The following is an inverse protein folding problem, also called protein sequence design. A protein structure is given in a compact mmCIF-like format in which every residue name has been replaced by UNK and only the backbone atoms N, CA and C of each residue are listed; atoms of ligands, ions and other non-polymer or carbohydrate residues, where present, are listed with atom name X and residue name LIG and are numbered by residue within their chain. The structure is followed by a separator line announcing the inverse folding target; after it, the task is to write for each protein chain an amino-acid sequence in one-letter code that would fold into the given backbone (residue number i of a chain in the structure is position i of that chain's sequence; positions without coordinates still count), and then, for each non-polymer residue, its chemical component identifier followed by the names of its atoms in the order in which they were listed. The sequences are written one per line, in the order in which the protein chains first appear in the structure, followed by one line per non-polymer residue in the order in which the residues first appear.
data_IF_665024735422
#
_entry.id   IF_665024735422
#
_cell.length_a   1.000
_cell.length_b   1.000
_cell.length_c   1.000
_cell.angle_alpha   90.00
_cell.angle_beta   90.00
_cell.angle_gamma   90.00
#
_symmetry.space_group_name_H-M   'P 1'
#
loop_
_entity.id
_entity.type
_entity.pdbx_description
1 polymer ?
#
# COMPACT_ATOMS: atom_id res chain seq x y z
N UNK A 1 11.54 -79.59 39.19
CA UNK A 1 12.24 -78.57 40.27
C UNK A 1 13.76 -79.39 39.60
N UNK A 2 14.68 -78.53 39.28
CA UNK A 2 15.25 -77.17 39.76
C UNK A 2 15.44 -76.51 38.38
N UNK A 3 14.80 -75.11 37.85
CA UNK A 3 15.46 -74.10 38.36
C UNK A 3 16.27 -73.43 38.96
N UNK A 4 16.99 -72.72 38.10
CA UNK A 4 17.23 -71.39 38.86
C UNK A 4 17.49 -70.28 37.65
N UNK A 5 16.59 -68.75 38.47
CA UNK A 5 16.46 -67.73 37.48
C UNK A 5 17.63 -66.90 37.61
N UNK A 6 17.90 -66.13 36.01
CA UNK A 6 18.26 -65.00 36.33
C UNK A 6 17.57 -64.30 34.73
N UNK A 7 17.04 -63.17 35.72
CA UNK A 7 16.27 -62.17 34.42
C UNK A 7 17.40 -61.00 34.12
N UNK A 8 17.69 -60.59 33.02
CA UNK A 8 18.26 -59.34 32.42
C UNK A 8 17.15 -58.52 31.41
N UNK A 9 16.28 -57.92 32.32
CA UNK A 9 15.50 -56.27 31.20
C UNK A 9 16.60 -55.77 31.01
N UNK A 10 16.76 -54.57 29.47
CA UNK A 10 16.76 -53.55 29.73
C UNK A 10 17.29 -52.83 28.92
N UNK A 11 16.54 -52.22 27.99
CA UNK A 11 16.55 -50.78 27.07
C UNK A 11 17.64 -50.87 26.20
N UNK A 12 17.68 -50.53 24.38
CA UNK A 12 18.39 -49.81 23.80
C UNK A 12 17.84 -48.48 24.00
N UNK A 13 18.50 -47.62 25.29
CA UNK A 13 17.97 -46.14 25.55
C UNK A 13 18.34 -45.23 24.51
N UNK A 14 17.26 -44.46 23.22
CA UNK A 14 17.46 -43.00 22.73
C UNK A 14 18.29 -42.45 23.51
N UNK A 15 19.73 -42.33 22.80
CA UNK A 15 20.86 -41.31 23.99
C UNK A 15 19.78 -39.81 23.58
N UNK A 16 19.14 -39.29 24.52
CA UNK A 16 18.42 -38.01 24.67
C UNK A 16 19.50 -36.87 23.90
N UNK A 17 19.69 -36.39 23.60
CA UNK A 17 20.07 -35.26 22.98
C UNK A 17 20.39 -34.20 23.80
N UNK A 18 20.62 -33.72 24.77
CA UNK A 18 20.49 -32.40 25.52
C UNK A 18 20.64 -31.02 25.09
N UNK A 19 19.71 -30.17 24.75
CA UNK A 19 20.15 -29.23 23.60
C UNK A 19 20.85 -28.09 24.71
N UNK A 20 22.34 -27.53 23.62
CA UNK A 20 23.44 -26.56 24.55
C UNK A 20 22.70 -24.91 24.88
N UNK A 21 23.11 -24.51 25.31
CA UNK A 21 22.53 -22.75 25.88
C UNK A 21 22.56 -22.16 24.76
N UNK A 22 23.18 -22.08 23.96
CA UNK A 22 22.64 -21.50 22.71
C UNK A 22 21.39 -21.80 22.04
N UNK A 23 21.24 -22.78 21.88
CA UNK A 23 20.08 -23.74 21.07
C UNK A 23 18.63 -23.08 22.12
N UNK A 24 18.78 -23.62 23.45
CA UNK A 24 17.54 -22.87 24.45
C UNK A 24 17.53 -21.48 24.59
N UNK A 25 18.73 -20.40 24.08
CA UNK A 25 18.61 -18.87 23.58
C UNK A 25 17.94 -18.64 22.38
N UNK A 26 18.21 -19.41 21.66
CA UNK A 26 17.51 -19.26 19.73
C UNK A 26 16.09 -19.85 20.46
N UNK A 27 15.65 -20.89 20.70
CA UNK A 27 14.15 -21.18 20.42
C UNK A 27 13.39 -20.51 21.74
N UNK A 28 14.12 -20.04 22.89
CA UNK A 28 13.32 -19.04 23.99
C UNK A 28 12.81 -17.61 22.92
N UNK A 29 13.96 -16.71 22.57
CA UNK A 29 13.83 -16.16 21.48
C UNK A 29 12.82 -16.25 20.41
N UNK A 30 13.00 -17.09 19.70
CA UNK A 30 11.51 -17.71 18.43
C UNK A 30 10.11 -17.90 19.23
N UNK A 31 10.37 -18.97 20.25
CA UNK A 31 8.94 -18.70 21.36
C UNK A 31 8.86 -17.51 21.48
N UNK A 32 9.21 -16.50 22.33
CA UNK A 32 8.70 -15.13 22.23
C UNK A 32 8.05 -14.66 21.54
N UNK A 33 9.10 -14.52 20.36
CA UNK A 33 8.39 -13.86 18.97
C UNK A 33 7.41 -13.97 18.03
N UNK A 34 6.87 -15.30 18.18
CA UNK A 34 6.02 -16.13 18.23
C UNK A 34 5.23 -16.13 19.22
N UNK A 35 4.90 -16.04 20.49
CA UNK A 35 3.91 -15.58 21.38
C UNK A 35 3.49 -13.93 21.65
N UNK A 36 4.56 -13.40 21.44
CA UNK A 36 4.43 -11.69 20.92
C UNK A 36 3.54 -11.21 19.42
N UNK A 37 3.66 -12.42 18.01
CA UNK A 37 3.38 -12.27 16.80
C UNK A 37 1.44 -12.88 17.55
N UNK A 38 1.09 -13.69 18.13
CA UNK A 38 -0.17 -13.96 18.77
C UNK A 38 -0.82 -12.77 19.80
N UNK A 39 -0.42 -11.64 19.84
CA UNK A 39 -0.67 -10.78 20.47
C UNK A 39 -1.24 -9.56 19.59
N UNK A 40 -0.69 -9.65 18.48
CA UNK A 40 -0.78 -8.23 17.31
C UNK A 40 -2.53 -9.19 16.84
N UNK A 41 -3.79 -7.73 16.52
CA UNK A 41 -4.69 -7.97 16.04
C UNK A 41 -4.59 -8.72 15.00
N UNK A 42 -5.72 -9.67 14.54
CA UNK A 42 -5.51 -10.96 13.70
C UNK A 42 -5.79 -10.28 12.11
N UNK A 43 -4.82 -9.32 11.93
CA UNK A 43 -4.93 -8.52 10.10
C UNK A 43 -5.20 -9.43 9.31
N UNK A 44 -6.79 -8.68 8.75
CA UNK A 44 -7.09 -9.21 7.87
C UNK A 44 -6.79 -9.05 6.82
N UNK A 45 -6.49 -9.54 5.27
CA UNK A 45 -6.80 -8.75 4.15
C UNK A 45 -7.43 -7.55 3.50
N UNK A 46 -7.65 -7.09 2.92
CA UNK A 46 -8.47 -5.82 2.77
C UNK A 46 -9.16 -6.37 1.69
N UNK A 47 -10.37 -6.55 1.35
CA UNK A 47 -11.55 -6.73 0.47
C UNK A 47 -11.24 -5.68 -1.27
N UNK A 48 -10.79 -7.04 -2.00
CA UNK A 48 -10.66 -5.91 -3.38
C UNK A 48 -11.77 -5.90 -4.33
N UNK A 49 -11.82 -4.64 -4.64
CA UNK A 49 -13.21 -4.47 -5.66
C UNK A 49 -12.79 -4.75 -7.19
N UNK A 50 -11.57 -4.54 -7.90
CA UNK A 50 -10.77 -4.38 -8.63
C UNK A 50 -10.48 -2.90 -9.28
N UNK A 51 -10.65 -2.31 -8.22
CA UNK A 51 -9.73 -1.00 -8.42
C UNK A 51 -8.04 -0.97 -8.39
N UNK A 52 -7.32 -0.80 -9.57
CA UNK A 52 -5.73 -0.95 -10.16
C UNK A 52 -4.93 -0.01 -8.65
N UNK A 53 -5.88 1.10 -8.42
CA UNK A 53 -5.27 1.63 -7.18
C UNK A 53 -5.01 0.53 -5.69
N UNK A 54 -5.84 0.06 -5.64
CA UNK A 54 -6.37 -0.71 -4.53
C UNK A 54 -4.92 -2.26 -4.11
N UNK A 55 -5.12 -2.38 -5.86
CA UNK A 55 -4.43 -4.30 -5.74
C UNK A 55 -3.00 -4.01 -5.34
N UNK A 56 -2.11 -3.06 -5.36
CA UNK A 56 -0.92 -3.53 -4.89
C UNK A 56 -0.89 -3.85 -3.37
N UNK A 57 -1.76 -3.28 -2.56
CA UNK A 57 -1.74 -3.46 -1.09
C UNK A 57 -2.42 -4.35 -0.81
N UNK A 58 -3.61 -4.58 -1.65
CA UNK A 58 -4.43 -5.89 -1.37
C UNK A 58 -3.65 -7.14 -1.68
N UNK A 59 -2.41 -7.54 -2.47
CA UNK A 59 -1.62 -8.74 -3.07
C UNK A 59 -1.08 -8.59 -2.11
N UNK A 60 -0.56 -7.40 -1.49
CA UNK A 60 0.89 -7.85 -0.84
C UNK A 60 -0.07 -8.03 0.85
N UNK A 61 -0.87 -8.09 1.12
CA UNK A 61 -1.54 -8.20 2.67
C UNK A 61 -2.21 -9.46 2.18
N UNK A 62 -2.49 -9.93 0.79
CA UNK A 62 -3.14 -11.41 1.11
C UNK A 62 -2.22 -11.91 0.71
N UNK A 63 -0.78 -11.63 -0.22
CA UNK A 63 0.55 -13.06 0.19
C UNK A 63 0.90 -13.22 1.70
N UNK A 64 1.14 -11.71 2.39
CA UNK A 64 1.47 -11.65 3.55
C UNK A 64 0.86 -12.57 4.66
N UNK A 65 -0.59 -12.41 4.79
CA UNK A 65 -1.62 -12.73 5.86
C UNK A 65 -2.11 -14.43 5.33
N UNK A 66 -1.76 -14.47 3.89
CA UNK A 66 -2.79 -15.69 3.77
C UNK A 66 -1.88 -16.63 3.06
N UNK A 67 -1.28 -16.47 1.56
CA UNK A 67 -0.43 -17.12 1.31
C UNK A 67 1.12 -17.68 1.68
N UNK A 68 1.50 -16.85 2.94
CA UNK A 68 2.41 -17.48 3.56
C UNK A 68 2.19 -18.46 4.43
N UNK A 69 1.06 -18.43 5.04
CA UNK A 69 0.25 -19.37 5.82
C UNK A 69 -0.61 -20.72 5.85
N UNK A 70 -1.15 -20.58 4.43
CA UNK A 70 -2.05 -21.75 3.97
C UNK A 70 -0.93 -22.72 2.66
N UNK A 71 -0.99 -23.71 3.20
CA UNK A 71 0.21 -24.50 2.10
C UNK A 71 -0.98 -24.82 1.04
N UNK A 72 -2.10 -25.38 1.75
CA UNK A 72 -3.41 -25.93 0.36
C UNK A 72 -3.65 -25.05 -0.41
N UNK A 73 -3.69 -25.21 -1.80
CA UNK A 73 -4.28 -24.72 -3.21
C UNK A 73 -5.68 -24.62 -3.19
N UNK A 74 -6.53 -25.37 -2.61
CA UNK A 74 -7.97 -24.88 -2.62
C UNK A 74 -7.86 -24.00 -1.74
N UNK A 75 -7.70 -24.22 -0.20
CA UNK A 75 -8.22 -22.72 1.03
C UNK A 75 -7.13 -21.80 0.74
N UNK A 76 -6.68 -21.34 -0.16
CA UNK A 76 -6.00 -20.25 -0.58
C UNK A 76 -7.02 -19.98 -2.34
N UNK A 77 -7.21 -20.81 -2.47
CA UNK A 77 -8.43 -20.12 -3.85
C UNK A 77 -9.64 -19.95 -3.04
N UNK A 78 -9.97 -20.49 -2.11
CA UNK A 78 -11.36 -20.42 -1.28
C UNK A 78 -11.04 -18.63 -0.25
N UNK A 79 -9.74 -18.55 0.30
CA UNK A 79 -9.24 -17.30 0.75
C UNK A 79 -9.70 -15.99 -0.14
N UNK A 80 -9.03 -16.64 -1.55
CA UNK A 80 -9.09 -15.68 -2.67
C UNK A 80 -10.40 -14.56 -3.09
N UNK A 81 -11.52 -16.21 -3.04
CA UNK A 81 -12.52 -15.70 -3.30
C UNK A 81 -13.39 -15.06 -2.22
N UNK A 82 -13.05 -14.85 -1.18
CA UNK A 82 -13.14 -14.41 -0.17
C UNK A 82 -13.09 -12.95 -0.10
N UNK A 83 -11.87 -12.49 -0.08
CA UNK A 83 -11.36 -11.31 -0.27
C UNK A 83 -11.73 -10.55 -1.65
N UNK A 84 -11.88 -10.89 -2.38
CA UNK A 84 -12.46 -10.56 -3.97
C UNK A 84 -13.80 -10.26 -4.05
N UNK A 85 -14.23 -9.22 -4.52
CA UNK A 85 -15.49 -8.41 -4.99
C UNK A 85 -15.67 -7.77 -6.25
N UNK A 86 -16.71 -7.74 -6.23
CA UNK A 86 -17.00 -6.83 -7.60
C UNK A 86 -16.35 -7.97 -9.47
N UNK A 87 -16.00 -6.64 -9.81
CA UNK A 87 -15.08 -7.03 -11.01
C UNK A 87 -13.56 -7.91 -11.13
N UNK A 88 -13.10 -8.08 -9.39
CA UNK A 88 -12.15 -9.09 -9.27
C UNK A 88 -13.00 -10.29 -9.01
N UNK A 89 -13.74 -10.34 -8.42
CA UNK A 89 -15.10 -11.71 -8.60
C UNK A 89 -15.15 -12.25 -9.13
N UNK A 90 -15.82 -11.45 -10.39
CA UNK A 90 -16.12 -12.12 -11.23
C UNK A 90 -14.83 -12.38 -12.44
N UNK A 91 -13.83 -11.77 -12.52
CA UNK A 91 -12.79 -12.20 -12.86
C UNK A 91 -12.32 -13.53 -12.85
N UNK A 92 -12.31 -14.20 -11.27
CA UNK A 92 -12.14 -15.22 -10.78
C UNK A 92 -13.11 -16.53 -10.47
N UNK A 93 -13.95 -16.52 -10.84
CA UNK A 93 -15.34 -17.08 -10.45
C UNK A 93 -15.82 -18.50 -11.08
N UNK A 94 -15.11 -18.28 -12.67
CA UNK A 94 -15.07 -19.63 -12.76
C UNK A 94 -13.72 -20.18 -12.44
N UNK A 95 -12.77 -19.73 -11.91
CA UNK A 95 -11.99 -20.61 -10.74
C UNK A 95 -12.31 -21.34 -10.12
N UNK A 96 -12.90 -20.86 -9.36
CA UNK A 96 -13.20 -20.91 -7.91
C UNK A 96 -14.56 -22.43 -8.40
N UNK A 97 -15.03 -22.88 -9.33
CA UNK A 97 -15.82 -23.87 -9.33
C UNK A 97 -14.75 -25.21 -9.43
N UNK A 98 -13.31 -25.15 -10.09
CA UNK A 98 -12.79 -25.92 -10.35
C UNK A 98 -11.49 -26.08 -9.17
N UNK A 99 -11.36 -27.24 -8.61
CA UNK A 99 -11.00 -27.72 -7.23
C UNK A 99 -9.69 -28.47 -7.17
N UNK A 100 -8.53 -27.63 -8.39
CA UNK A 100 -7.38 -28.90 -8.70
C UNK A 100 -6.50 -27.84 -7.67
N UNK A 101 -5.20 -28.44 -7.76
CA UNK A 101 -3.35 -27.63 -7.35
C UNK A 101 -3.39 -26.57 -7.90
N UNK A 102 -3.79 -27.00 -9.24
CA UNK A 102 -3.62 -25.34 -10.08
C UNK A 102 -4.04 -24.10 -10.07
N UNK A 103 -5.18 -24.68 -9.65
CA UNK A 103 -6.80 -23.78 -9.59
C UNK A 103 -6.26 -22.34 -9.01
N UNK A 104 -5.72 -21.80 -7.60
CA UNK A 104 -5.20 -21.21 -7.27
C UNK A 104 -4.32 -20.20 -8.08
N UNK A 105 -3.01 -20.87 -8.60
CA UNK A 105 -2.51 -20.08 -9.77
C UNK A 105 -3.06 -19.31 -10.72
N UNK A 106 -4.04 -20.20 -11.89
CA UNK A 106 -4.58 -19.91 -12.76
C UNK A 106 -5.73 -18.67 -12.15
N UNK A 107 -6.35 -18.70 -11.17
CA UNK A 107 -6.81 -17.73 -10.78
C UNK A 107 -6.42 -16.58 -10.47
N UNK A 108 -5.06 -16.24 -9.85
CA UNK A 108 -3.95 -15.42 -9.00
C UNK A 108 -3.56 -14.86 -10.49
N UNK A 109 -3.20 -15.47 -11.47
CA UNK A 109 -2.78 -14.59 -12.81
C UNK A 109 -3.56 -13.74 -13.45
N UNK A 110 -4.71 -14.16 -13.72
CA UNK A 110 -5.79 -13.06 -14.59
C UNK A 110 -5.89 -11.48 -13.57
N UNK A 111 -6.01 -12.12 -12.05
CA UNK A 111 -5.67 -10.60 -11.25
C UNK A 111 -4.99 -9.67 -11.27
N UNK A 112 -3.45 -10.56 -11.57
CA UNK A 112 -2.41 -9.70 -11.41
C UNK A 112 -2.25 -9.10 -12.66
N UNK A 113 -2.67 -10.06 -13.78
CA UNK A 113 -2.51 -9.29 -15.50
C UNK A 113 -3.54 -7.91 -15.64
N UNK A 114 -4.67 -8.16 -14.55
CA UNK A 114 -6.13 -7.13 -15.22
C UNK A 114 -5.50 -5.49 -13.91
N UNK A 115 -4.99 -5.95 -13.14
CA UNK A 115 -5.12 -4.84 -12.13
C UNK A 115 -3.94 -5.07 -11.37
N UNK A 116 -3.01 -5.77 -11.59
CA UNK A 116 -1.13 -5.70 -10.95
C UNK A 116 -0.33 -4.84 -12.18
N UNK A 117 -0.87 -4.92 -13.67
CA UNK A 117 -0.15 -4.09 -14.37
C UNK A 117 0.63 -2.89 -14.03
N UNK A 118 2.18 -2.77 -14.15
CA UNK A 118 2.51 -1.34 -13.60
C UNK A 118 2.11 -0.37 -14.32
N UNK A 119 2.09 -0.43 -16.01
CA UNK A 119 0.84 0.28 -17.15
C UNK A 119 -0.13 1.02 -16.39
N UNK A 120 -0.95 -0.20 -16.12
CA UNK A 120 -2.41 0.10 -15.53
C UNK A 120 -2.25 0.61 -14.08
N UNK A 121 -1.88 0.81 -13.65
CA UNK A 121 -1.45 1.14 -12.18
C UNK A 121 -1.04 2.53 -12.09
N UNK A 122 -0.22 2.51 -12.97
CA UNK A 122 0.31 4.60 -12.97
C UNK A 122 -0.84 5.08 -13.87
N UNK A 123 -0.93 4.45 -14.89
CA UNK A 123 -2.25 5.07 -15.50
C UNK A 123 -3.52 5.63 -14.84
N UNK A 124 -4.08 4.65 -13.98
CA UNK A 124 -4.91 5.14 -12.48
C UNK A 124 -4.64 6.47 -11.85
N UNK A 125 -3.38 5.83 -11.63
CA UNK A 125 -3.10 7.45 -10.67
C UNK A 125 -2.81 8.87 -11.25
N UNK A 126 -2.73 8.52 -12.53
CA UNK A 126 -2.48 10.11 -13.85
C UNK A 126 -4.06 10.57 -13.96
N UNK A 127 -4.59 9.88 -14.27
CA UNK A 127 -6.20 9.84 -14.79
C UNK A 127 -7.05 10.52 -13.22
N UNK A 128 -5.95 9.76 -11.96
CA UNK A 128 -7.24 10.33 -10.93
C UNK A 128 -6.74 11.71 -10.54
N UNK A 129 -5.29 11.97 -10.73
CA UNK A 129 -4.80 13.67 -10.49
C UNK A 129 -5.24 14.40 -11.92
N UNK A 130 -5.35 13.83 -12.96
CA UNK A 130 -5.96 14.33 -14.00
C UNK A 130 -6.96 15.20 -13.96
N UNK A 131 -7.91 14.29 -13.55
CA UNK A 131 -9.73 14.39 -13.28
C UNK A 131 -10.29 14.86 -12.03
N UNK A 132 -9.05 15.20 -11.19
CA UNK A 132 -8.94 16.16 -10.16
C UNK A 132 -10.16 17.56 -10.34
N UNK A 133 -10.97 17.40 -9.27
CA UNK A 133 -11.72 18.68 -9.55
C UNK A 133 -10.59 20.47 -9.67
N UNK A 134 -11.31 20.97 -9.91
CA UNK A 134 -10.48 22.58 -9.90
C UNK A 134 -10.73 22.76 -8.69
N UNK A 135 -9.71 23.25 -7.88
CA UNK A 135 -9.36 23.83 -6.46
C UNK A 135 -9.51 25.43 -6.46
N UNK A 136 -10.66 25.59 -5.54
CA UNK A 136 -10.89 27.16 -5.36
C UNK A 136 -10.34 27.51 -4.41
N UNK A 137 -9.87 29.40 -4.33
CA UNK A 137 -8.98 29.70 -3.46
C UNK A 137 -8.67 29.62 -2.01
N UNK A 138 -9.95 29.58 -1.62
CA UNK A 138 -10.52 29.61 -0.24
C UNK A 138 -10.25 27.72 0.77
N UNK A 139 -10.32 26.88 -0.95
CA UNK A 139 -10.47 25.94 0.00
C UNK A 139 -9.16 24.83 0.48
N UNK A 140 -8.64 25.17 1.20
CA UNK A 140 -7.10 24.78 1.98
C UNK A 140 -6.98 23.06 1.81
N UNK A 141 -8.69 22.45 2.24
CA UNK A 141 -8.22 20.81 2.48
C UNK A 141 -8.66 20.09 1.07
N UNK A 142 -9.30 20.59 -0.03
CA UNK A 142 -9.29 20.42 -1.50
C UNK A 142 -7.55 20.39 -1.66
N UNK A 143 -6.85 21.19 -1.65
CA UNK A 143 -6.00 21.21 -2.01
C UNK A 143 -4.83 20.54 -1.35
N UNK A 144 -4.97 20.21 0.29
CA UNK A 144 -4.55 19.48 0.94
C UNK A 144 -4.44 17.90 0.30
N UNK A 145 -6.01 17.71 -0.07
CA UNK A 145 -6.31 15.92 -0.33
C UNK A 145 -5.64 15.98 -1.60
N UNK A 146 -5.54 17.28 -2.46
CA UNK A 146 -4.66 17.06 -3.84
C UNK A 146 -3.01 16.88 -3.71
N UNK A 147 -2.29 17.57 -2.86
CA UNK A 147 -1.13 17.08 -2.13
C UNK A 147 -1.38 15.79 -1.81
N UNK A 148 -1.80 14.75 -1.13
CA UNK A 148 -1.86 13.65 -0.62
C UNK A 148 -2.10 13.39 -1.80
N UNK A 149 -3.20 12.89 -2.39
CA UNK A 149 -2.79 12.45 -3.83
C UNK A 149 -1.68 12.28 -4.87
N UNK A 150 -1.01 13.39 -4.85
CA UNK A 150 0.08 13.53 -5.31
C UNK A 150 1.41 12.76 -4.82
N UNK A 151 1.39 12.85 -3.66
CA UNK A 151 2.45 12.16 -3.24
C UNK A 151 2.11 10.69 -3.27
N UNK A 152 1.00 10.03 -3.26
CA UNK A 152 1.01 8.64 -3.01
C UNK A 152 1.27 8.48 -4.84
N UNK A 153 0.63 8.85 -5.56
CA UNK A 153 1.08 9.01 -7.18
C UNK A 153 2.31 8.79 -7.29
N UNK A 154 3.45 9.88 -6.87
CA UNK A 154 4.93 9.77 -6.65
C UNK A 154 5.63 8.73 -5.99
N UNK A 155 4.61 8.08 -5.22
CA UNK A 155 5.58 6.66 -4.56
C UNK A 155 5.21 5.59 -4.73
N UNK A 156 4.38 5.36 -5.22
CA UNK A 156 3.47 4.10 -6.54
C UNK A 156 4.56 4.29 -7.54
N UNK A 157 4.44 5.82 -8.45
CA UNK A 157 5.19 5.61 -9.64
C UNK A 157 6.96 5.33 -9.28
N UNK A 158 7.31 5.35 -8.65
CA UNK A 158 8.18 4.99 -8.02
C UNK A 158 8.72 3.93 -7.62
N UNK A 159 7.85 3.11 -6.93
CA UNK A 159 8.25 1.73 -6.97
C UNK A 159 7.91 0.80 -8.33
N UNK A 160 7.75 1.46 -9.29
CA UNK A 160 7.27 0.76 -10.50
C UNK A 160 8.30 1.38 -11.77
N UNK A 161 9.06 1.90 -11.19
CA UNK A 161 10.31 2.82 -12.37
C UNK A 161 9.18 3.76 -13.37
N UNK A 162 8.42 4.44 -13.00
CA UNK A 162 7.73 5.27 -14.12
C UNK A 162 7.10 6.46 -13.62
N UNK A 163 7.82 6.73 -13.09
CA UNK A 163 7.79 8.47 -12.41
C UNK A 163 8.35 9.12 -13.76
N UNK A 164 8.94 8.92 -14.58
CA UNK A 164 8.35 9.57 -16.49
C UNK A 164 7.40 9.74 -16.45
N UNK A 165 6.54 9.21 -16.34
CA UNK A 165 5.16 9.28 -16.92
C UNK A 165 4.46 10.67 -16.37
N UNK A 166 4.70 10.66 -14.91
CA UNK A 166 4.42 12.18 -14.88
C UNK A 166 4.47 13.52 -14.94
N UNK A 167 6.11 13.13 -15.95
CA UNK A 167 6.60 14.51 -16.55
C UNK A 167 6.27 15.08 -17.87
N UNK A 168 5.31 14.89 -18.53
CA UNK A 168 4.58 14.86 -19.86
C UNK A 168 4.30 16.22 -19.66
N UNK A 169 4.53 17.25 -20.58
CA UNK A 169 3.83 18.14 -20.90
C UNK A 169 2.46 18.43 -20.38
N UNK A 170 1.78 17.70 -21.42
CA UNK A 170 0.05 17.86 -21.35
C UNK A 170 0.05 17.22 -19.70
N UNK A 171 0.53 16.51 -18.85
CA UNK A 171 0.37 15.99 -17.56
C UNK A 171 0.18 17.04 -16.62
N UNK A 172 1.41 17.75 -17.00
CA UNK A 172 2.05 19.05 -16.27
C UNK A 172 1.17 20.50 -16.11
N UNK A 173 0.76 20.54 -17.46
CA UNK A 173 -0.35 21.52 -17.84
C UNK A 173 -1.71 21.06 -17.37
N UNK A 174 -2.37 19.76 -16.97
CA UNK A 174 -4.13 19.54 -16.54
C UNK A 174 -3.49 19.85 -14.77
N UNK A 175 -2.60 19.52 -14.33
CA UNK A 175 -2.39 19.57 -13.16
C UNK A 175 -2.17 20.56 -12.57
N UNK A 176 -1.40 21.44 -13.01
CA UNK A 176 -1.49 22.85 -13.29
C UNK A 176 -2.48 23.72 -13.30
N UNK A 177 -3.34 23.19 -14.14
CA UNK A 177 -5.17 23.96 -14.39
C UNK A 177 -5.63 23.53 -13.53
N UNK A 178 -5.17 22.63 -11.99
CA UNK A 178 -6.26 22.35 -11.09
C UNK A 178 -6.12 23.42 -10.23
N UNK A 179 -5.02 23.90 -9.76
CA UNK A 179 -4.58 25.00 -9.36
C UNK A 179 -5.50 26.15 -8.96
N UNK A 180 -6.10 27.29 -8.19
CA UNK A 180 -5.75 28.53 -8.40
C UNK A 180 -5.15 29.32 -9.19
N UNK A 181 -5.96 30.44 -9.42
CA UNK A 181 -5.11 31.25 -10.61
C UNK A 181 -3.72 31.97 -10.31
N UNK A 182 -4.39 32.12 -8.44
CA UNK A 182 -3.23 32.81 -7.69
C UNK A 182 -1.84 31.84 -7.86
N UNK A 183 -1.75 30.40 -7.71
CA UNK A 183 -0.94 29.61 -7.56
C UNK A 183 -0.29 29.09 -8.61
N UNK A 184 -1.05 29.58 -10.00
CA UNK A 184 -0.80 29.15 -10.93
C UNK A 184 0.11 30.40 -11.49
N UNK A 185 0.11 31.46 -11.45
CA UNK A 185 0.89 32.53 -11.48
C UNK A 185 2.42 31.96 -10.35
N UNK A 186 2.13 31.69 -9.05
CA UNK A 186 3.17 31.72 -8.53
C UNK A 186 4.23 30.31 -8.96
N UNK A 187 3.81 29.35 -9.57
CA UNK A 187 4.13 28.41 -10.04
C UNK A 187 4.72 28.16 -11.01
N UNK A 188 4.35 29.14 -12.58
CA UNK A 188 5.14 29.21 -13.46
C UNK A 188 6.27 30.67 -13.51
N UNK A 189 6.19 31.58 -12.23
CA UNK A 189 7.30 32.25 -11.85
C UNK A 189 8.19 31.11 -11.63
N UNK A 190 8.13 30.45 -10.69
CA UNK A 190 8.91 29.26 -9.88
C UNK A 190 9.25 28.50 -10.92
N UNK A 191 8.81 28.03 -11.99
CA UNK A 191 9.41 27.10 -13.13
C UNK A 191 10.04 27.91 -14.22
N UNK A 192 10.19 29.40 -14.38
CA UNK A 192 10.65 30.34 -15.04
C UNK A 192 11.99 30.65 -14.35
N UNK A 193 12.36 30.45 -13.06
CA UNK A 193 13.28 30.34 -12.10
C UNK A 193 13.94 29.02 -12.14
N UNK A 194 13.70 28.04 -12.19
CA UNK A 194 14.56 26.69 -12.75
C UNK A 194 14.99 26.61 -13.78
N UNK A 195 14.02 26.71 -14.83
CA UNK A 195 14.29 26.99 -16.26
C UNK A 195 15.98 27.30 -16.13
N UNK A 196 16.03 28.76 -15.62
CA UNK A 196 17.06 29.62 -15.52
C UNK A 196 18.12 29.31 -14.96
N UNK A 197 17.84 28.63 -13.99
CA UNK A 197 19.13 27.78 -13.01
C UNK A 197 19.33 26.80 -13.31
N UNK A 198 18.79 26.17 -13.21
CA UNK A 198 19.27 23.91 -13.55
C UNK A 198 18.83 23.72 -15.26
N UNK A 199 18.64 25.04 -16.20
CA UNK A 199 18.76 24.40 -17.75
C UNK A 199 17.64 23.32 -18.23
N UNK A 200 16.75 23.19 -16.83
CA UNK A 200 15.55 22.09 -17.62
C UNK A 200 14.33 22.76 -17.26
N UNK A 201 13.04 22.05 -17.46
CA UNK A 201 11.74 22.42 -16.74
C UNK A 201 11.78 21.75 -15.65
N UNK A 202 10.70 22.33 -15.13
CA UNK A 202 10.69 22.06 -13.58
C UNK A 202 9.56 20.06 -13.44
N UNK A 203 9.87 19.30 -12.95
CA UNK A 203 9.82 18.25 -12.50
C UNK A 203 8.43 17.87 -12.06
N UNK A 204 7.56 16.92 -12.29
CA UNK A 204 6.61 16.52 -11.32
C UNK A 204 7.17 16.46 -9.20
N UNK A 205 7.96 16.41 -9.27
CA UNK A 205 8.52 15.87 -7.57
C UNK A 205 8.76 17.17 -7.61
N UNK A 206 9.04 18.46 -7.94
CA UNK A 206 9.17 19.90 -7.87
C UNK A 206 7.85 20.76 -7.75
N UNK A 207 6.86 20.24 -8.25
CA UNK A 207 5.99 20.75 -8.54
C UNK A 207 4.72 20.53 -7.29
N UNK A 208 4.90 18.85 -6.90
CA UNK A 208 4.28 18.17 -5.84
C UNK A 208 4.90 19.08 -4.44
N UNK A 209 6.10 19.32 -4.48
CA UNK A 209 6.46 19.90 -3.72
C UNK A 209 6.34 21.56 -3.17
N UNK A 210 5.99 22.21 -4.37
CA UNK A 210 5.34 23.74 -4.55
C UNK A 210 3.64 23.28 -4.08
N UNK A 211 2.83 22.60 -4.61
CA UNK A 211 1.73 22.51 -4.14
C UNK A 211 1.85 21.71 -2.48
N UNK A 212 2.19 21.00 -2.01
CA UNK A 212 2.13 20.57 -0.79
C UNK A 212 2.30 21.80 0.45
N UNK A 213 3.90 22.62 -0.11
CA UNK A 213 3.93 23.86 0.33
C UNK A 213 2.98 24.35 0.60
N UNK A 214 1.72 24.72 -0.53
CA UNK A 214 1.19 26.19 -0.08
C UNK A 214 -0.28 24.86 0.72
N UNK A 215 -0.38 24.10 0.46
CA UNK A 215 -1.17 23.11 1.14
C UNK A 215 -1.23 23.59 2.86
N UNK A 216 -0.24 23.11 3.52
CA UNK A 216 0.56 23.52 4.64
C UNK A 216 0.33 25.19 5.22
N UNK A 217 0.59 25.78 3.98
CA UNK A 217 0.26 27.01 4.74
C UNK A 217 -1.64 27.33 4.47
N UNK A 218 -2.15 27.09 3.88
CA UNK A 218 -3.45 26.87 3.49
C UNK A 218 -4.53 25.99 4.75
N UNK A 219 -3.62 24.99 5.50
CA UNK A 219 -4.25 24.16 6.63
C UNK A 219 -3.50 24.87 7.77
N UNK A 220 -2.81 25.83 8.04
CA UNK A 220 -1.97 26.59 8.72
C UNK A 220 -3.17 26.48 10.12
N UNK A 221 -2.98 25.98 11.30
CA UNK A 221 -3.73 25.93 12.57
C UNK A 221 -3.54 27.20 13.23
N UNK A 222 -3.09 28.89 12.91
CA UNK A 222 -3.21 29.46 13.10
C UNK A 222 -3.37 30.50 12.13
N UNK A 223 -2.81 30.38 11.33
CA UNK A 223 -3.15 31.46 9.92
C UNK A 223 -4.16 30.95 8.72
N UNK A 224 -5.00 29.95 9.07
CA UNK A 224 -6.12 29.78 8.10
C UNK A 224 -7.58 30.16 8.05
N UNK A 225 -7.89 30.06 6.65
CA UNK A 225 -9.37 30.89 6.94
C UNK A 225 -9.95 30.54 8.50
N UNK A 226 -10.12 29.27 8.31
CA UNK A 226 -10.93 28.79 9.44
C UNK A 226 -10.26 28.85 10.81
N UNK A 227 -9.52 28.66 10.65
CA UNK A 227 -8.54 29.52 12.51
C UNK A 227 -9.57 30.60 13.16
N UNK A 228 -8.89 31.91 11.57
CA UNK A 228 -9.25 33.53 12.11
C UNK A 228 -10.68 33.07 12.13
N UNK A 229 -11.80 32.29 11.48
CA UNK A 229 -13.13 32.45 11.96
C UNK A 229 -13.22 31.92 13.31
N UNK A 230 -12.54 30.67 13.51
CA UNK A 230 -12.59 30.27 14.96
C UNK A 230 -12.50 31.24 16.13
N UNK A 231 -11.10 32.05 15.95
CA UNK A 231 -11.08 32.67 17.23
C UNK A 231 -11.83 34.27 17.22
N UNK A 232 -12.48 34.40 15.93
CA UNK A 232 -13.46 35.53 15.91
C UNK A 232 -14.63 34.92 16.59
N UNK A 233 -15.05 33.79 16.66
CA UNK A 233 -16.29 33.10 17.21
C UNK A 233 -16.00 33.33 18.81
N UNK A 234 -14.77 32.96 19.40
CA UNK A 234 -14.17 32.61 20.55
C UNK A 234 -13.97 33.51 21.24
N UNK A 235 -13.36 34.82 20.30
CA UNK A 235 -13.65 36.13 21.53
C UNK A 235 -14.95 37.19 21.16
N UNK A 236 -16.02 36.71 21.27
CA UNK A 236 -17.29 37.13 20.92
C UNK A 236 -18.38 36.79 22.51
N UNK A 237 -17.76 35.43 22.52
CA UNK A 237 -18.87 35.04 23.75
C UNK A 237 -17.62 35.71 25.42
#
# INVERSE_FOLDING_TARGET
MPIRFKVFWILKAKRIRVPNKLELKHEGKHRRIKQARSLLPTHKPPIFSGDPLEFPAFVTAFESLIESRVDDACEKLYFLGQYTADKAKELICGYLQRKSEESYNEAKSPLKKHFGDPFRIANAHINKLCHWSSIKPSDGQALHDFAIAMEQAKSAMKGMSRTSDLNTAHISRQLWEKLPEYMRSKWTERMSKIRGLKGRMADFEEFAEFVRGQADLATDPVFSEGSMSKLAAEERD
#
